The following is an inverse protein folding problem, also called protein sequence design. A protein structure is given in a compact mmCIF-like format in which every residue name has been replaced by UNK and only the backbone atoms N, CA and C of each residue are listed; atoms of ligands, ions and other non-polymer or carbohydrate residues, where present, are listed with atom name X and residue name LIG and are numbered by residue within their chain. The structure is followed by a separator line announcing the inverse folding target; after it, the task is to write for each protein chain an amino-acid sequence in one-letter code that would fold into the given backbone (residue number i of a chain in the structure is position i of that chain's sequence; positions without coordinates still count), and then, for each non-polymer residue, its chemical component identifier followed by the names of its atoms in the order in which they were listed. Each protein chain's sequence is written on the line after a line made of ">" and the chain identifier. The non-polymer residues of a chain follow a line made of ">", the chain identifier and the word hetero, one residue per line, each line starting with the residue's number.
data_IF_344079911361
#
_entry.id   IF_344079911361
#
_cell.length_a   1.000
_cell.length_b   1.000
_cell.length_c   1.000
_cell.angle_alpha   90.00
_cell.angle_beta   90.00
_cell.angle_gamma   90.00
#
_symmetry.space_group_name_H-M   'P 1'
#
loop_
_entity.id
_entity.type
_entity.pdbx_description
1 polymer ?
#
# COMPACT_ATOMS: atom_id res chain seq x y z
N UNK A 1 2.17 3.94 1.71
CA UNK A 1 1.82 2.95 0.77
C UNK A 1 1.82 2.96 -0.59
N UNK A 2 2.90 2.83 -1.57
CA UNK A 2 2.67 2.79 -3.25
C UNK A 2 2.20 1.90 -4.05
N UNK A 3 1.88 2.22 -5.01
CA UNK A 3 0.85 0.79 -6.07
C UNK A 3 1.56 0.95 -7.18
N UNK A 4 3.25 1.54 -7.11
CA UNK A 4 3.68 1.02 -8.55
C UNK A 4 4.89 0.20 -8.28
N UNK A 5 4.93 -0.81 -9.78
CA UNK A 5 5.52 -2.16 -9.55
C UNK A 5 7.19 -1.73 -9.32
N UNK A 6 7.79 -0.53 -9.92
CA UNK A 6 9.11 -0.65 -9.40
C UNK A 6 9.25 -0.25 -8.10
N UNK A 7 8.60 -0.27 -6.97
CA UNK A 7 8.51 0.40 -5.35
C UNK A 7 8.09 -1.13 -5.20
N UNK A 8 7.57 -1.65 -6.16
CA UNK A 8 6.62 -2.84 -4.66
C UNK A 8 7.86 -4.17 -5.46
N UNK A 9 8.42 -4.31 -6.22
CA UNK A 9 9.13 -5.46 -6.73
C UNK A 9 10.45 -5.35 -6.92
N UNK A 10 11.46 -5.54 -6.15
CA UNK A 10 12.69 -5.77 -6.40
C UNK A 10 12.96 -6.70 -8.10
N UNK A 11 14.18 -5.76 -8.73
CA UNK A 11 14.73 -5.65 -10.21
C UNK A 11 13.43 -5.79 -11.05
N UNK A 12 12.46 -4.96 -11.17
CA UNK A 12 11.44 -4.44 -11.94
C UNK A 12 12.15 -3.21 -13.09
N UNK A 13 11.67 -3.53 -14.34
CA UNK A 13 12.39 -3.33 -15.47
C UNK A 13 10.99 -1.90 -16.01
N UNK A 14 10.68 -0.63 -16.29
CA UNK A 14 9.59 -0.81 -16.92
C UNK A 14 10.07 -0.58 -18.37
N UNK A 15 8.25 -0.99 -18.92
CA UNK A 15 8.07 -1.79 -20.37
C UNK A 15 8.58 -2.86 -20.76
N UNK A 16 9.00 -3.67 -19.47
CA UNK A 16 9.24 -4.97 -19.96
C UNK A 16 8.76 -5.87 -18.49
N UNK A 17 9.01 -5.68 -17.40
CA UNK A 17 8.57 -6.41 -16.34
C UNK A 17 6.75 -6.63 -16.60
N UNK A 18 6.42 -7.11 -16.65
CA UNK A 18 4.94 -7.54 -16.54
C UNK A 18 4.02 -7.23 -14.92
N UNK A 19 3.25 -6.17 -15.06
CA UNK A 19 1.88 -6.08 -13.88
C UNK A 19 1.23 -7.50 -13.43
N UNK A 20 1.21 -8.65 -14.51
CA UNK A 20 0.92 -9.93 -13.69
C UNK A 20 1.56 -10.84 -13.18
N UNK A 21 2.83 -10.07 -12.99
CA UNK A 21 3.91 -10.48 -11.43
C UNK A 21 3.90 -9.97 -10.42
N UNK A 22 2.60 -9.20 -10.33
CA UNK A 22 2.77 -8.24 -8.67
C UNK A 22 1.18 -8.54 -8.41
N UNK A 23 0.64 -8.35 -7.05
CA UNK A 23 -0.27 -8.13 -6.72
C UNK A 23 -0.74 -6.99 -5.44
N UNK A 24 -1.87 -6.84 -4.83
CA UNK A 24 -1.95 -5.88 -3.59
C UNK A 24 -1.17 -6.85 -2.70
N UNK A 25 -0.68 -8.11 -2.85
CA UNK A 25 -0.28 -9.04 -1.32
C UNK A 25 1.34 -8.02 -1.51
N UNK A 26 1.69 -7.59 -2.50
CA UNK A 26 3.30 -7.13 -2.27
C UNK A 26 3.02 -5.94 -1.50
N UNK A 27 2.12 -4.53 -1.72
CA UNK A 27 1.91 -4.26 -1.02
C UNK A 27 1.58 -4.32 0.85
N UNK A 28 0.69 -5.44 0.74
CA UNK A 28 0.86 -5.71 1.98
C UNK A 28 1.97 -6.35 3.08
N UNK A 29 3.09 -7.23 1.68
CA UNK A 29 4.22 -7.35 2.56
C UNK A 29 5.32 -6.28 2.87
N UNK A 30 4.87 -4.97 2.35
CA UNK A 30 5.60 -3.92 2.54
C UNK A 30 5.04 -3.33 3.77
N UNK A 31 3.66 -3.14 4.19
CA UNK A 31 3.47 -3.09 4.97
C UNK A 31 3.62 -4.04 6.34
N UNK A 32 3.85 -4.45 6.24
CA UNK A 32 4.21 -5.83 7.31
C UNK A 32 5.73 -5.60 7.37
N UNK A 33 6.79 -5.74 6.75
CA UNK A 33 7.98 -5.02 6.47
C UNK A 33 7.89 -3.71 7.84
N UNK A 34 7.19 -2.46 7.02
CA UNK A 34 7.12 -1.58 7.97
C UNK A 34 6.82 -1.32 8.97
N UNK A 35 5.74 -2.68 9.37
CA UNK A 35 5.12 -2.81 11.08
C UNK A 35 5.90 -3.49 11.91
N UNK A 36 7.15 -3.76 11.31
CA UNK A 36 8.07 -4.97 11.72
C UNK A 36 8.96 -4.20 12.20
N UNK A 37 9.64 -3.30 11.50
CA UNK A 37 10.55 -2.44 11.81
C UNK A 37 10.10 -1.30 12.75
N UNK A 38 8.93 -0.81 12.98
CA UNK A 38 8.26 0.39 13.97
C UNK A 38 8.07 -0.78 15.25
N UNK A 39 7.57 -1.88 14.87
CA UNK A 39 7.36 -2.10 16.12
C UNK A 39 5.45 -2.44 16.44
N UNK A 40 5.49 -1.78 15.28
CA UNK A 40 3.55 -1.55 15.04
C UNK A 40 3.20 -0.87 14.45
N UNK A 41 2.02 -0.64 14.33
CA UNK A 41 1.05 -0.24 12.90
C UNK A 41 0.90 1.46 12.72
N UNK A 42 1.60 2.25 13.57
CA UNK A 42 1.11 3.72 13.66
C UNK A 42 1.72 4.66 12.56
N UNK A 43 2.81 4.04 12.04
CA UNK A 43 3.62 4.55 11.24
C UNK A 43 3.88 4.49 9.72
N UNK A 44 2.76 3.47 9.15
CA UNK A 44 2.69 3.02 8.03
C UNK A 44 1.09 3.93 7.55
N UNK A 45 1.20 4.41 6.43
CA UNK A 45 -0.21 5.40 5.78
C UNK A 45 -0.36 4.95 3.93
N UNK A 46 -1.40 5.06 2.96
CA UNK A 46 -1.33 4.81 2.16
C UNK A 46 -0.86 5.90 1.35
N UNK A 47 -0.05 5.98 0.26
CA UNK A 47 0.25 7.18 -0.53
C UNK A 47 0.61 6.55 -1.90
N UNK A 48 -0.48 6.10 -2.84
CA UNK A 48 -0.94 5.40 -3.65
C UNK A 48 0.03 5.38 -5.10
N UNK A 49 0.26 6.86 -5.22
CA UNK A 49 0.78 7.46 -6.21
C UNK A 49 0.27 6.86 -7.61
N UNK A 50 -0.85 6.59 -7.38
CA UNK A 50 -1.77 6.19 -8.63
C UNK A 50 -1.81 7.90 -9.77
N UNK A 51 -2.17 7.14 -10.83
CA UNK A 51 -1.68 8.85 -11.88
C UNK A 51 -0.56 9.31 -11.40
N UNK A 52 0.52 8.90 -10.73
CA UNK A 52 1.73 9.60 -11.02
C UNK A 52 2.40 9.55 -11.69
N UNK A 53 2.16 9.10 -13.29
CA UNK A 53 2.95 9.02 -14.18
C UNK A 53 3.03 7.50 -15.27
N UNK A 54 2.36 6.91 -14.50
CA UNK A 54 1.47 5.62 -14.59
C UNK A 54 0.48 5.31 -14.86
N UNK A 55 -0.09 4.64 -15.56
CA UNK A 55 -1.32 3.54 -15.54
C UNK A 55 -1.27 2.20 -14.84
N UNK A 56 -2.31 1.36 -15.43
CA UNK A 56 -2.62 -0.11 -15.24
C UNK A 56 -1.22 -1.11 -15.52
N UNK A 57 -0.20 -0.67 -16.56
CA UNK A 57 0.90 -0.70 -17.01
C UNK A 57 1.87 -0.82 -15.94
N UNK A 58 1.93 -0.50 -14.82
CA UNK A 58 2.67 -0.45 -13.61
C UNK A 58 2.22 -0.69 -11.95
N UNK A 59 0.90 -1.06 -12.26
CA UNK A 59 -0.18 -1.46 -10.72
C UNK A 59 -0.06 -2.68 -10.71
N UNK A 60 0.05 -3.53 -9.58
CA UNK A 60 -0.92 -4.85 -9.31
C UNK A 60 -2.02 -4.60 -10.15
N UNK A 61 -1.94 -6.29 -11.08
CA UNK A 61 -2.50 -6.61 -11.78
C UNK A 61 -4.04 -6.97 -11.12
N UNK A 62 -4.26 -7.05 -10.12
CA UNK A 62 -5.65 -7.07 -9.19
C UNK A 62 -6.16 -5.72 -8.45
N UNK A 63 -5.11 -4.39 -9.44
CA UNK A 63 -5.36 -3.07 -9.10
C UNK A 63 -6.17 -2.25 -10.58
N UNK A 64 -7.13 -2.12 -10.97
CA UNK A 64 -7.75 -1.54 -11.95
C UNK A 64 -7.84 -0.45 -12.01
N UNK A 65 -8.28 0.09 -10.80
CA UNK A 65 -8.91 1.72 -10.25
C UNK A 65 -8.47 1.80 -8.97
N UNK A 66 -8.92 3.31 -8.66
CA UNK A 66 -8.79 3.95 -7.04
C UNK A 66 -9.56 2.91 -6.11
N UNK A 67 -10.55 2.67 -6.45
CA UNK A 67 -12.04 1.35 -5.85
C UNK A 67 -10.86 0.15 -5.30
N UNK A 68 -10.08 0.21 -6.40
CA UNK A 68 -9.21 -1.75 -6.14
C UNK A 68 -8.89 -1.42 -4.41
N UNK A 69 -8.47 -0.23 -4.20
CA UNK A 69 -7.16 0.00 -2.96
C UNK A 69 -8.00 -0.63 -1.97
N UNK A 70 -9.20 -0.44 -1.54
CA UNK A 70 -9.85 -1.42 -0.57
C UNK A 70 -9.28 -2.65 -0.28
N UNK A 71 -9.33 -4.06 -1.15
CA UNK A 71 -8.54 -4.89 -1.50
C UNK A 71 -7.61 -5.09 -0.54
N UNK A 72 -6.60 -4.16 -0.24
CA UNK A 72 -5.81 -4.11 1.02
C UNK A 72 -6.12 -4.40 2.18
N UNK A 73 -7.55 -3.86 2.48
CA UNK A 73 -8.12 -4.14 3.78
C UNK A 73 -8.22 -5.35 4.32
N UNK A 74 -9.16 -6.55 2.90
CA UNK A 74 -9.07 -7.56 3.40
C UNK A 74 -8.09 -8.37 3.37
N UNK A 75 -7.12 -8.00 2.43
CA UNK A 75 -5.76 -8.61 2.45
C UNK A 75 -4.85 -8.26 3.81
N UNK A 76 -4.64 -7.46 4.50
CA UNK A 76 -4.44 -7.52 5.92
C UNK A 76 -5.76 -7.97 6.74
N UNK A 77 -6.56 -7.91 6.89
CA UNK A 77 -7.26 -8.78 7.62
C UNK A 77 -7.26 -10.12 7.38
N UNK A 78 -6.75 -10.74 6.32
CA UNK A 78 -6.61 -12.16 5.80
C UNK A 78 -5.13 -12.57 6.48
N UNK A 79 -4.15 -11.86 6.85
CA UNK A 79 -3.06 -11.68 7.42
C UNK A 79 -3.38 -11.25 9.05
N UNK A 80 -4.43 -11.00 10.05
CA UNK A 80 -4.34 -11.18 10.94
C UNK A 80 -4.45 -9.44 11.83
N UNK A 81 -4.42 -8.72 10.98
CA UNK A 81 -4.38 -7.00 11.28
C UNK A 81 -5.99 -7.02 12.11
N UNK A 82 -5.76 -6.08 13.35
CA UNK A 82 -6.96 -6.10 13.98
C UNK A 82 -7.70 -5.05 13.02
N UNK A 83 -8.93 -4.71 13.46
CA UNK A 83 -10.15 -4.07 12.47
C UNK A 83 -9.58 -2.57 12.62
N UNK A 84 -8.88 -1.96 14.27
CA UNK A 84 -8.67 -0.48 13.94
C UNK A 84 -6.97 -0.28 14.00
N UNK A 85 -6.14 -1.36 13.85
CA UNK A 85 -4.87 -1.18 12.78
C UNK A 85 -5.64 -0.49 11.37
N UNK A 86 -6.02 -1.64 10.62
CA UNK A 86 -6.27 -1.12 9.31
C UNK A 86 -6.67 0.43 8.78
N UNK A 87 -7.55 0.60 9.92
CA UNK A 87 -8.66 1.79 9.39
C UNK A 87 -7.22 2.93 10.30
N UNK A 88 -6.30 2.27 10.70
CA UNK A 88 -5.55 3.92 11.35
C UNK A 88 -4.20 3.50 10.14
N UNK A 89 -4.10 2.30 9.45
CA UNK A 89 -3.35 2.61 8.10
C UNK A 89 -4.12 3.35 7.29
N UNK A 90 -4.92 2.95 6.70
CA UNK A 90 -5.81 3.77 5.68
C UNK A 90 -5.98 5.70 6.38
N UNK A 91 -6.27 5.77 7.11
CA UNK A 91 -6.52 7.17 7.60
C UNK A 91 -5.94 7.32 9.04
N UNK A 92 -6.42 7.02 10.11
CA UNK A 92 -5.56 7.30 10.93
C UNK A 92 -4.34 7.85 11.59
N UNK A 93 -3.32 6.95 11.48
CA UNK A 93 -2.66 7.59 10.99
C UNK A 93 -1.79 8.72 10.35
N UNK A 94 -2.41 9.32 9.34
CA UNK A 94 -1.74 10.51 8.72
C UNK A 94 -2.71 11.42 9.11
N UNK A 95 -4.41 10.81 10.27
CA UNK A 95 -5.24 11.76 10.59
C UNK A 95 -4.53 12.55 12.06
N UNK A 96 -3.24 11.37 12.75
CA UNK A 96 -3.21 11.76 14.46
C UNK A 96 -2.29 12.78 13.90
N UNK A 97 -1.20 12.95 12.69
CA UNK A 97 0.11 13.68 12.17
C UNK A 97 -0.22 15.13 11.80
N UNK A 98 -1.62 15.06 11.04
CA UNK A 98 -1.63 16.34 10.61
C UNK A 98 -1.87 16.83 11.77
N UNK A 99 -3.42 16.78 12.67
CA UNK A 99 -4.04 17.00 14.18
C UNK A 99 -3.05 17.55 15.16
N UNK A 100 -1.53 16.72 14.96
CA UNK A 100 -1.08 17.16 15.53
C UNK A 100 0.60 17.93 15.48
N UNK A 101 0.81 18.37 13.87
CA UNK A 101 1.50 19.20 13.12
C UNK A 101 0.91 19.90 12.50
N UNK A 102 -0.30 20.15 11.86
CA UNK A 102 -0.97 21.09 11.32
C UNK A 102 -1.55 22.50 12.33
N UNK A 103 -1.52 23.47 11.83
CA UNK A 103 -1.86 25.26 12.56
C UNK A 103 -3.72 24.78 12.97
#
# INVERSE_FOLDING_TARGET
>A
MAFDGWMLKPGWVRGETSPASISVNATADHVDHICQLAGNTRHVGIGSDLDGGFGTEQTPHDLNSIADLQQLATTLANRGYADNDIRDIFAGNYLRLFLSSLP
#
